data_IF_721047013402
#
_entry.id   IF_721047013402
#
_cell.length_a   1.000
_cell.length_b   1.000
_cell.length_c   1.000
_cell.angle_alpha   90.00
_cell.angle_beta   90.00
_cell.angle_gamma   90.00
#
_symmetry.space_group_name_H-M   'P 1'
#
loop_
_entity.id
_entity.type
_entity.pdbx_description
1 polymer ?
#
# COMPACT_ATOMS: atom_id res chain seq x y z
N UNK A 1 -3.76 7.88 -9.33
CA UNK A 1 -2.09 8.39 -9.25
C UNK A 1 -1.90 7.69 -7.36
N UNK A 2 -0.87 6.65 -7.19
CA UNK A 2 -0.78 6.23 -6.09
C UNK A 2 0.36 5.65 -6.24
N UNK A 3 1.57 5.46 -5.08
CA UNK A 3 2.88 5.28 -4.55
C UNK A 3 2.82 3.56 -3.91
N UNK A 4 4.16 3.09 -4.12
CA UNK A 4 3.99 2.01 -3.43
C UNK A 4 5.72 2.64 -3.26
N UNK A 5 5.86 2.75 -1.61
CA UNK A 5 7.10 2.82 -0.91
C UNK A 5 8.28 1.37 -0.34
N UNK A 6 9.04 1.51 -0.52
CA UNK A 6 10.04 0.79 -0.03
C UNK A 6 11.08 1.45 1.02
N UNK A 7 11.01 0.72 2.05
CA UNK A 7 11.55 1.40 3.33
C UNK A 7 12.73 0.50 4.08
N UNK A 8 14.30 0.83 4.18
CA UNK A 8 14.92 0.35 4.98
C UNK A 8 14.39 -0.70 6.34
N UNK A 9 15.79 -1.27 6.76
CA UNK A 9 15.24 -1.88 8.20
C UNK A 9 15.10 -0.77 9.36
N UNK A 10 15.65 0.52 9.54
CA UNK A 10 15.23 1.75 10.28
C UNK A 10 13.91 1.90 10.07
N UNK A 11 12.86 1.47 9.03
CA UNK A 11 11.81 2.04 9.16
C UNK A 11 10.77 1.42 9.79
N UNK A 12 11.12 -0.04 10.05
CA UNK A 12 10.06 -1.19 10.34
C UNK A 12 9.34 -0.67 11.69
N UNK A 13 9.91 -0.16 12.50
CA UNK A 13 8.87 0.46 13.54
C UNK A 13 7.72 1.31 13.12
N UNK A 14 8.14 2.21 12.21
CA UNK A 14 7.25 2.91 11.72
C UNK A 14 5.53 2.57 10.34
N UNK A 15 6.42 0.95 9.69
CA UNK A 15 5.39 0.47 8.78
C UNK A 15 4.97 -0.81 10.11
N UNK A 16 4.89 -1.26 11.30
CA UNK A 16 4.33 -1.92 11.90
C UNK A 16 3.35 -0.88 12.65
N UNK A 17 3.54 0.38 13.15
CA UNK A 17 2.72 1.42 13.47
C UNK A 17 1.60 1.74 12.57
N UNK A 18 1.87 2.17 11.36
CA UNK A 18 0.96 2.37 10.74
C UNK A 18 0.18 1.14 10.23
N UNK A 19 0.61 -0.46 10.68
CA UNK A 19 -0.40 -1.21 10.31
C UNK A 19 -1.60 -1.40 11.53
N UNK A 20 -1.30 -0.89 12.76
CA UNK A 20 -1.58 -1.23 14.47
C UNK A 20 -2.47 -0.09 14.54
N UNK A 21 -2.26 0.84 13.76
CA UNK A 21 -3.65 1.88 14.85
C UNK A 21 -3.87 2.74 13.43
N UNK A 22 -5.44 2.64 13.62
CA UNK A 22 -6.26 3.59 12.55
C UNK A 22 -5.66 4.69 12.21
N UNK A 23 -5.95 5.60 11.60
CA UNK A 23 -6.14 6.86 10.96
C UNK A 23 -7.04 7.82 11.61
N UNK A 24 -7.93 7.17 11.95
CA UNK A 24 -9.31 7.76 13.04
C UNK A 24 -8.62 7.87 14.51
N UNK A 25 -7.19 7.03 15.06
CA UNK A 25 -6.96 7.27 16.04
C UNK A 25 -5.95 7.80 16.67
N UNK A 26 -5.70 8.84 15.64
CA UNK A 26 -4.30 10.07 15.34
C UNK A 26 -3.78 10.32 14.36
N UNK A 27 -2.66 10.94 14.16
CA UNK A 27 -1.96 10.81 12.65
C UNK A 27 -1.05 10.32 12.62
N UNK A 28 -1.18 9.19 11.86
CA UNK A 28 -0.07 7.79 11.68
C UNK A 28 1.29 8.31 11.47
N UNK A 29 0.98 9.21 10.19
CA UNK A 29 2.65 9.89 9.58
C UNK A 29 3.48 10.39 10.59
N UNK A 30 3.44 11.19 11.38
CA UNK A 30 3.96 12.15 12.19
C UNK A 30 4.23 10.86 13.58
N UNK A 31 3.04 10.75 13.76
CA UNK A 31 3.40 9.24 14.99
C UNK A 31 4.53 8.43 14.87
N UNK A 32 4.72 8.05 12.98
CA UNK A 32 5.25 7.36 13.05
C UNK A 32 6.92 8.03 12.54
N UNK A 33 6.79 8.72 12.54
CA UNK A 33 8.17 9.75 12.40
C UNK A 33 8.31 10.18 11.22
N UNK A 34 7.57 9.65 9.82
CA UNK A 34 7.90 9.57 8.80
C UNK A 34 7.20 11.48 8.09
N UNK A 35 8.19 11.81 6.50
CA UNK A 35 7.94 12.88 6.55
C UNK A 35 7.55 12.58 4.54
N UNK A 36 5.94 13.07 4.44
CA UNK A 36 5.40 13.32 3.32
C UNK A 36 6.19 13.76 2.46
N UNK A 37 6.38 12.97 0.78
CA UNK A 37 7.34 13.94 -0.36
C UNK A 37 5.86 13.47 -1.43
N UNK A 38 5.64 14.80 -1.68
CA UNK A 38 4.60 14.77 -2.88
C UNK A 38 5.52 14.93 -3.99
N UNK A 39 4.86 13.70 -5.06
CA UNK A 39 5.13 13.65 -6.20
C UNK A 39 3.88 13.44 -7.50
N UNK A 40 4.27 13.75 -8.88
CA UNK A 40 2.83 13.71 -9.65
C UNK A 40 1.26 13.57 -8.97
N UNK A 41 1.16 14.89 -8.13
CA UNK A 41 0.05 14.37 -7.50
C UNK A 41 -0.06 13.42 -6.69
N UNK A 42 0.52 12.46 -6.03
CA UNK A 42 0.26 12.07 -5.22
C UNK A 42 1.55 12.13 -4.16
N UNK A 43 1.28 10.67 -2.86
CA UNK A 43 1.97 11.20 -1.58
C UNK A 43 3.38 9.89 -1.68
N UNK A 44 4.20 10.44 -1.37
CA UNK A 44 5.68 9.16 -0.71
C UNK A 44 5.80 9.47 0.63
N UNK A 45 7.27 8.94 0.94
CA UNK A 45 7.62 9.46 2.27
C UNK A 45 9.24 9.49 1.68
N UNK A 46 9.88 10.81 2.25
CA UNK A 46 11.62 11.15 1.89
C UNK A 46 12.43 10.01 2.57
N UNK A 47 11.58 9.08 3.59
CA UNK A 47 12.79 7.89 3.97
C UNK A 47 12.62 6.70 3.18
N UNK A 48 11.87 6.59 1.88
CA UNK A 48 11.78 5.64 0.98
C UNK A 48 13.21 5.45 0.72
N UNK A 49 13.22 4.19 0.54
CA UNK A 49 14.71 4.05 -0.13
C UNK A 49 13.87 3.83 -1.58
N UNK A 50 13.17 3.72 -2.19
CA UNK A 50 12.48 3.26 -3.46
C UNK A 50 10.85 3.54 -3.31
N UNK A 51 10.57 4.24 -4.73
CA UNK A 51 9.48 4.86 -4.91
C UNK A 51 8.92 3.89 -5.47
N UNK A 52 7.42 3.72 -6.25
CA UNK A 52 7.28 3.46 -7.64
C UNK A 52 5.64 4.06 -7.33
N UNK A 53 5.98 4.97 -8.73
CA UNK A 53 4.57 5.81 -8.86
C UNK A 53 3.45 5.12 -9.54
N UNK A 54 2.40 4.96 -9.50
CA UNK A 54 1.60 4.31 -10.12
C UNK A 54 0.48 4.91 -10.60
N UNK A 55 0.04 4.32 -11.83
CA UNK A 55 -1.78 4.90 -12.32
C UNK A 55 -2.34 3.57 -12.59
N UNK A 56 -3.56 3.79 -11.69
CA UNK A 56 -3.94 2.56 -11.68
C UNK A 56 -5.07 2.65 -13.04
N UNK A 57 -5.20 1.47 -13.91
CA UNK A 57 -5.42 1.11 -15.40
C UNK A 57 -6.88 0.64 -15.50
N UNK A 58 -6.93 -0.71 -13.66
CA UNK A 58 -8.34 -1.41 -14.08
C UNK A 58 -8.41 -1.74 -12.44
N UNK A 59 -9.64 -1.86 -11.88
CA UNK A 59 -9.80 -2.17 -10.68
C UNK A 59 -11.10 -3.13 -10.63
N UNK A 60 -10.91 -4.20 -9.84
CA UNK A 60 -11.92 -5.67 -9.73
C UNK A 60 -12.09 -5.99 -8.94
N UNK A 61 -13.27 -5.99 -7.66
CA UNK A 61 -13.46 -6.72 -6.42
C UNK A 61 -13.49 -8.46 -6.99
N UNK A 62 -12.51 -9.12 -5.83
CA UNK A 62 -12.15 -10.31 -5.96
C UNK A 62 -14.05 -11.05 -5.78
N UNK A 63 -14.02 -12.05 -6.55
CA UNK A 63 -15.11 -12.63 -6.79
C UNK A 63 -15.12 -14.16 -6.27
N UNK A 64 -16.33 -14.72 -5.45
CA UNK A 64 -16.09 -15.79 -4.94
C UNK A 64 -16.20 -16.84 -5.72
N UNK A 65 -17.18 -16.38 -6.92
CA UNK A 65 -17.69 -17.57 -8.10
C UNK A 65 -16.19 -17.69 -9.26
N UNK A 66 -14.74 -16.95 -9.19
CA UNK A 66 -13.85 -16.84 -9.69
C UNK A 66 -12.60 -17.69 -8.88
N UNK A 67 -12.74 -18.29 -7.99
CA UNK A 67 -11.96 -19.19 -7.46
C UNK A 67 -12.34 -20.56 -7.71
N UNK A 68 -10.55 -20.85 -8.40
CA UNK A 68 -10.43 -21.68 -8.72
C UNK A 68 -10.53 -23.04 -7.35
N UNK A 69 -9.57 -22.91 -6.52
CA UNK A 69 -9.45 -23.55 -5.15
C UNK A 69 -10.60 -22.64 -4.09
N UNK A 70 -12.06 -23.32 -4.28
CA UNK A 70 -13.20 -23.13 -3.58
C UNK A 70 -12.98 -22.87 -2.12
N UNK A 71 -11.79 -23.69 -1.92
CA UNK A 71 -11.53 -23.74 -0.30
C UNK A 71 -11.08 -22.48 0.64
N UNK A 72 -10.56 -21.36 -0.71
CA UNK A 72 -9.84 -20.41 -0.14
C UNK A 72 -10.69 -19.19 -0.01
N UNK A 73 -12.26 -19.40 -0.71
CA UNK A 73 -13.03 -18.45 -0.51
C UNK A 73 -13.63 -18.36 0.88
N UNK A 74 -13.73 -19.55 1.70
CA UNK A 74 -14.07 -19.73 2.88
C UNK A 74 -12.99 -19.51 3.90
N UNK A 75 -11.62 -19.72 3.68
CA UNK A 75 -10.26 -19.50 4.57
C UNK A 75 -9.80 -18.26 4.73
N UNK A 76 -9.75 -17.05 3.61
CA UNK A 76 -9.34 -15.96 3.56
C UNK A 76 -10.40 -14.86 3.58
N UNK A 77 -11.78 -15.17 3.57
CA UNK A 77 -13.20 -14.36 3.16
C UNK A 77 -13.78 -14.92 3.87
N UNK A 78 -13.95 -15.84 5.30
CA UNK A 78 -15.44 -16.08 6.13
C UNK A 78 -16.34 -15.19 6.15
N UNK A 79 -16.28 -13.28 6.17
CA UNK A 79 -16.92 -12.54 6.60
C UNK A 79 -17.65 -11.92 4.91
N UNK A 80 -16.89 -13.00 3.78
CA UNK A 80 -17.12 -11.76 2.61
C UNK A 80 -16.82 -11.10 2.58
N UNK A 81 -15.84 -10.17 3.03
CA UNK A 81 -15.10 -8.93 3.19
C UNK A 81 -13.90 -9.00 1.71
N UNK A 82 -14.80 -9.23 0.43
CA UNK A 82 -13.29 -9.65 -0.23
C UNK A 82 -12.43 -8.23 -0.91
N UNK A 83 -11.57 -7.95 -0.84
CA UNK A 83 -10.76 -7.17 -1.40
C UNK A 83 -10.88 -7.00 -2.71
N UNK A 84 -10.58 -5.21 -3.44
CA UNK A 84 -10.26 -4.77 -4.95
C UNK A 84 -9.03 -5.23 -4.92
N UNK A 85 -8.78 -5.53 -6.49
CA UNK A 85 -7.32 -5.98 -6.98
C UNK A 85 -7.29 -4.55 -8.14
N UNK A 86 -6.42 -4.06 -8.14
CA UNK A 86 -5.75 -3.12 -9.10
C UNK A 86 -4.60 -3.81 -9.79
N UNK A 87 -4.84 -3.24 -11.41
CA UNK A 87 -3.70 -3.57 -12.38
C UNK A 87 -3.36 -2.29 -12.55
N UNK A 88 -2.21 -2.17 -12.52
CA UNK A 88 -1.51 -0.62 -12.69
C UNK A 88 -0.35 -0.69 -13.44
N UNK A 89 -0.20 0.73 -13.92
CA UNK A 89 1.02 1.22 -14.68
C UNK A 89 2.05 1.38 -13.60
N UNK A 90 3.14 1.23 -14.12
CA UNK A 90 4.63 1.55 -13.04
C UNK A 90 4.85 2.87 -14.04
N UNK A 91 4.77 4.64 -13.39
CA UNK A 91 4.84 5.28 -14.56
C UNK A 91 6.39 6.01 -13.95
N UNK A 92 6.70 5.78 -13.29
CA UNK A 92 8.09 6.41 -12.29
C UNK A 92 8.61 5.76 -11.35
N UNK A 93 9.89 5.61 -11.52
CA UNK A 93 10.83 4.90 -10.36
C UNK A 93 11.66 5.91 -10.12
N UNK A 94 11.86 5.76 -8.18
CA UNK A 94 12.29 6.61 -7.61
C UNK A 94 13.43 5.87 -6.61
N UNK A 95 14.70 5.77 -6.90
CA UNK A 95 15.58 5.51 -5.61
C UNK A 95 16.38 6.30 -5.09
N UNK A 96 16.52 6.22 -3.73
CA UNK A 96 17.27 7.06 -3.02
C UNK A 96 18.51 6.78 -3.25
N UNK A 97 19.75 7.64 -3.23
CA UNK A 97 21.15 7.53 -4.04
C UNK A 97 21.96 7.13 -2.07
N UNK A 98 22.61 6.72 -2.41
CA UNK A 98 23.53 5.97 -1.42
C UNK A 98 24.39 7.30 -0.79
#
# INVERSE_FOLDING_TARGET
MFTITFFGENCREALALCGKVSGRDGDKIKEAGLTPYFVDGTTAFEEAEMILVCRKLYADEIKPEKFIATENDARWYPEKDYHTMYIAEITKVLVKEA
#
